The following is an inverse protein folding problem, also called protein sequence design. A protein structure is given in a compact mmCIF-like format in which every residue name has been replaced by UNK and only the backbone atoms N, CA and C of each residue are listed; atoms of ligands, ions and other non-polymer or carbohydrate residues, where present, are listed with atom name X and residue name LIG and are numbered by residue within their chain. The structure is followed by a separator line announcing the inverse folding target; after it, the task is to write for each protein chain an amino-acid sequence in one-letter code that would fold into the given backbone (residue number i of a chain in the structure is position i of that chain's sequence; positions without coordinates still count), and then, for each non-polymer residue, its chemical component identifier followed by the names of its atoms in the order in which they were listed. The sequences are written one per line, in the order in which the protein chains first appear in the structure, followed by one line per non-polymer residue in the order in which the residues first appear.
data_IF_031954450628
#
_entry.id   IF_031954450628
#
_cell.length_a   1.000
_cell.length_b   1.000
_cell.length_c   1.000
_cell.angle_alpha   90.00
_cell.angle_beta   90.00
_cell.angle_gamma   90.00
#
_symmetry.space_group_name_H-M   'P 1'
#
loop_
_entity.id
_entity.type
_entity.pdbx_description
1 polymer ?
#
# COMPACT_ATOMS: atom_id res chain seq x y z
N UNK A 1 15.56 -9.32 -11.19
CA UNK A 1 14.41 -9.73 -10.05
C UNK A 1 13.01 -8.51 -10.85
N UNK A 2 12.06 -9.24 -11.12
CA UNK A 2 10.99 -8.52 -11.75
C UNK A 2 9.88 -7.98 -10.74
N UNK A 3 9.03 -7.79 -10.03
CA UNK A 3 8.27 -7.83 -8.75
C UNK A 3 6.82 -6.87 -9.02
N UNK A 4 5.62 -7.70 -8.91
CA UNK A 4 4.63 -6.44 -8.64
C UNK A 4 4.03 -6.47 -6.98
N UNK A 5 3.58 -5.29 -6.55
CA UNK A 5 3.38 -4.84 -5.42
C UNK A 5 2.44 -3.84 -5.14
N UNK A 6 1.15 -4.22 -4.32
CA UNK A 6 0.01 -3.49 -4.02
C UNK A 6 -0.44 -4.42 -2.32
N UNK A 7 -1.16 -3.13 -1.56
CA UNK A 7 -2.04 -3.63 -0.71
C UNK A 7 -3.21 -3.53 -0.35
N UNK A 8 -3.46 -4.25 0.44
CA UNK A 8 -5.68 -4.00 0.60
C UNK A 8 -5.35 -4.21 2.19
N UNK A 9 -5.37 -3.21 3.00
CA UNK A 9 -5.22 -3.10 4.51
C UNK A 9 -6.58 -2.64 5.34
N UNK A 10 -7.11 -3.60 5.79
CA UNK A 10 -8.44 -3.32 7.37
C UNK A 10 -7.75 -3.76 8.31
N UNK A 11 -8.21 -3.23 9.65
CA UNK A 11 -8.64 -4.11 10.75
C UNK A 11 -10.26 -3.92 10.75
N UNK A 12 -11.05 -4.73 11.23
CA UNK A 12 -12.26 -5.02 11.78
C UNK A 12 -12.45 -5.49 13.29
N UNK A 13 -13.61 -4.88 13.51
CA UNK A 13 -14.28 -5.17 14.65
C UNK A 13 -15.49 -5.35 14.82
N UNK A 14 -15.94 -6.47 14.83
CA UNK A 14 -17.41 -7.48 14.66
C UNK A 14 -18.44 -6.43 15.63
N UNK A 15 -18.05 -5.66 17.05
CA UNK A 15 -19.24 -4.93 17.39
C UNK A 15 -19.22 -3.43 17.46
N UNK A 16 -17.93 -3.40 16.09
CA UNK A 16 -18.16 -1.68 16.09
C UNK A 16 -19.33 -1.18 15.04
N UNK A 17 -19.93 -0.57 15.05
CA UNK A 17 -21.31 0.17 14.39
C UNK A 17 -20.29 0.85 13.01
N UNK A 18 -19.09 1.07 13.21
CA UNK A 18 -18.84 1.67 12.03
C UNK A 18 -17.83 0.96 10.51
N UNK A 19 -19.22 1.10 9.70
CA UNK A 19 -18.89 0.42 8.41
C UNK A 19 -17.12 0.34 8.07
N UNK A 20 -16.72 -0.20 7.42
CA UNK A 20 -15.70 -0.68 6.82
C UNK A 20 -15.89 -0.07 5.07
N UNK A 21 -15.69 0.73 4.39
CA UNK A 21 -16.07 1.67 3.17
C UNK A 21 -15.24 2.56 2.22
N UNK A 22 -15.60 2.39 0.94
CA UNK A 22 -14.58 3.08 -0.16
C UNK A 22 -14.10 4.24 0.62
N UNK A 23 -15.32 5.25 1.24
CA UNK A 23 -14.85 6.64 1.53
C UNK A 23 -13.65 6.38 2.63
N UNK A 24 -13.51 5.37 3.39
CA UNK A 24 -12.79 5.12 4.45
C UNK A 24 -11.11 5.03 3.89
N UNK A 25 -11.20 4.50 2.93
CA UNK A 25 -9.61 4.02 2.23
C UNK A 25 -9.38 5.79 1.16
N UNK A 26 -10.74 6.62 0.82
CA UNK A 26 -9.99 7.40 -0.38
C UNK A 26 -9.69 8.55 0.83
N UNK A 27 -9.99 8.73 2.39
CA UNK A 27 -10.20 9.42 2.93
C UNK A 27 -8.61 9.66 3.62
N UNK A 28 -7.90 7.99 3.63
CA UNK A 28 -6.96 7.73 4.83
C UNK A 28 -5.73 6.89 3.63
N UNK A 29 -5.77 6.09 3.36
CA UNK A 29 -4.97 5.22 2.49
C UNK A 29 -4.71 4.64 1.32
N UNK A 30 -5.76 5.44 0.79
CA UNK A 30 -5.85 5.11 -1.13
C UNK A 30 -4.80 6.05 -1.94
N UNK A 31 -3.89 5.15 -2.36
CA UNK A 31 -2.77 5.49 -3.22
C UNK A 31 -2.70 4.58 -4.33
N UNK A 32 -2.83 5.33 -5.61
CA UNK A 32 -2.83 4.51 -6.98
C UNK A 32 -1.75 4.26 -7.22
N UNK A 33 -1.46 4.00 -8.34
CA UNK A 33 0.31 3.38 -8.80
C UNK A 33 0.42 5.20 -9.06
N UNK A 34 1.70 5.27 -8.76
CA UNK A 34 2.34 6.34 -8.80
C UNK A 34 2.20 8.14 -7.68
N UNK A 35 1.12 7.60 -7.26
CA UNK A 35 0.51 8.08 -5.92
C UNK A 35 0.64 7.84 -4.69
N UNK A 36 1.72 7.20 -4.37
CA UNK A 36 2.39 6.65 -2.88
C UNK A 36 3.52 7.60 -2.32
N UNK A 37 3.46 7.96 -1.24
CA UNK A 37 3.96 8.80 -0.71
C UNK A 37 5.65 8.06 -0.51
N UNK A 38 6.44 9.27 -0.05
CA UNK A 38 7.89 8.60 -0.43
C UNK A 38 8.09 8.65 1.01
N UNK A 39 7.49 7.51 1.66
CA UNK A 39 7.79 7.29 3.34
C UNK A 39 6.71 5.76 3.74
N UNK A 40 7.27 4.98 4.56
CA UNK A 40 6.58 3.52 4.65
C UNK A 40 5.26 4.33 5.42
N UNK A 41 4.39 3.50 5.15
CA UNK A 41 2.57 3.61 6.01
C UNK A 41 2.21 2.37 6.19
N UNK A 42 1.25 1.99 6.97
CA UNK A 42 0.46 1.13 7.37
C UNK A 42 0.02 0.11 5.84
N UNK A 43 -0.22 0.92 4.54
CA UNK A 43 -0.45 0.35 3.82
C UNK A 43 0.73 0.27 2.49
N UNK A 44 1.45 1.56 2.70
CA UNK A 44 3.22 1.07 1.74
C UNK A 44 3.86 0.44 1.88
N UNK A 45 4.13 -0.25 3.54
CA UNK A 45 4.75 -1.23 4.15
C UNK A 45 5.65 -2.16 3.15
N UNK A 46 4.80 -2.82 2.03
CA UNK A 46 5.89 -3.89 1.52
C UNK A 46 6.27 -3.10 -0.06
N UNK A 47 5.73 -2.44 -0.85
CA UNK A 47 5.96 -1.43 -1.50
C UNK A 47 7.80 -1.03 -1.62
N UNK A 48 7.85 -0.07 -0.05
CA UNK A 48 8.67 0.35 0.39
C UNK A 48 9.76 -0.02 0.31
N UNK A 49 9.65 -1.29 1.21
CA UNK A 49 10.33 -2.73 0.88
C UNK A 49 11.05 -3.53 -0.29
N UNK A 50 10.36 -3.22 -1.02
CA UNK A 50 10.38 -3.62 -2.90
C UNK A 50 11.33 -2.28 -3.27
N UNK A 51 11.12 -1.55 -3.15
CA UNK A 51 11.51 0.07 -3.57
C UNK A 51 12.98 0.04 -3.01
N UNK A 52 13.59 -0.23 -1.77
CA UNK A 52 14.71 -0.81 -1.36
C UNK A 52 15.19 -1.46 -1.77
N UNK A 53 15.03 -2.92 -2.44
CA UNK A 53 15.81 -3.78 -3.18
C UNK A 53 15.89 -3.32 -4.70
N UNK A 54 14.88 -2.36 -5.26
CA UNK A 54 15.08 -1.86 -6.16
C UNK A 54 16.56 -1.35 -6.36
N UNK A 55 16.51 -0.46 -5.75
CA UNK A 55 17.74 0.11 -5.28
C UNK A 55 19.08 -0.40 -4.76
N UNK A 56 18.88 -1.00 -3.82
CA UNK A 56 20.19 -2.44 -3.58
C UNK A 56 20.38 -3.43 -4.53
N UNK A 57 19.74 -3.71 -5.12
CA UNK A 57 19.63 -5.26 -5.89
C UNK A 57 18.88 -4.92 -7.12
N UNK A 58 18.74 -3.61 -8.11
CA UNK A 58 18.81 -3.43 -9.28
C UNK A 58 17.28 -4.81 -9.53
N UNK A 59 16.45 -4.43 -8.63
CA UNK A 59 14.94 -5.30 -9.12
C UNK A 59 14.03 -3.92 -10.10
N UNK A 60 13.17 -4.69 -10.89
CA UNK A 60 11.75 -3.70 -11.49
C UNK A 60 11.00 -4.08 -10.72
N UNK A 61 10.42 -2.87 -9.77
CA UNK A 61 9.33 -3.10 -9.52
C UNK A 61 8.05 -2.51 -9.96
N UNK A 62 6.72 -3.43 -10.45
CA UNK A 62 5.81 -2.66 -10.81
C UNK A 62 5.01 -2.21 -10.04
N UNK A 63 4.54 -0.91 -9.34
CA UNK A 63 3.49 -0.80 -8.33
C UNK A 63 2.16 -0.41 -8.52
N UNK A 64 0.89 -1.51 -7.59
CA UNK A 64 -0.27 -1.56 -7.48
C UNK A 64 -0.57 -0.22 -6.87
N UNK A 65 -1.97 -0.27 -6.63
CA UNK A 65 -2.56 0.57 -5.78
C UNK A 65 -2.37 -0.15 -4.18
N UNK A 66 -1.75 0.88 -3.30
CA UNK A 66 -2.09 0.58 -1.76
C UNK A 66 -3.17 1.27 -0.91
N UNK A 67 -3.94 0.17 -0.54
CA UNK A 67 -4.79 0.66 0.25
C UNK A 67 -5.25 -0.43 1.48
#
# INVERSE_FOLDING_TARGET
MRVFTATLGTETDTGSPIPTGWQAFADTMLWRPGEHPDQPTEATGALWACRRRARERGWSVVEGTCA
#
